data_IF_757756722214
#
_entry.id   IF_757756722214
#
_cell.length_a   1.000
_cell.length_b   1.000
_cell.length_c   1.000
_cell.angle_alpha   90.00
_cell.angle_beta   90.00
_cell.angle_gamma   90.00
#
_symmetry.space_group_name_H-M   'P 1'
#
loop_
_entity.id
_entity.type
_entity.pdbx_description
1 polymer ?
#
# COMPACT_ATOMS: atom_id res chain seq x y z
N UNK A 1 -5.31 -15.56 -1.57
CA UNK A 1 -3.57 -15.91 -1.30
C UNK A 1 -3.30 -16.07 0.00
N UNK A 2 -1.72 -16.64 0.50
CA UNK A 2 -1.56 -16.16 1.70
C UNK A 2 -0.57 -15.37 1.46
N UNK A 3 -0.13 -14.88 2.75
CA UNK A 3 0.56 -13.77 3.56
C UNK A 3 2.23 -13.68 2.66
N UNK A 4 2.84 -14.72 2.67
CA UNK A 4 3.93 -15.25 1.91
C UNK A 4 3.95 -14.75 0.17
N UNK A 5 2.69 -15.25 -0.33
CA UNK A 5 2.80 -15.24 -1.86
C UNK A 5 2.07 -13.80 -1.75
N UNK A 6 1.41 -12.92 -1.11
CA UNK A 6 0.73 -11.67 -1.51
C UNK A 6 2.57 -10.55 -1.39
N UNK A 7 2.90 -10.95 -0.22
CA UNK A 7 4.19 -10.16 -0.27
C UNK A 7 5.51 -10.22 -1.55
N UNK A 8 5.16 -11.46 -2.14
CA UNK A 8 5.98 -11.31 -3.18
C UNK A 8 5.47 -10.85 -4.35
N UNK A 9 3.83 -10.91 -4.56
CA UNK A 9 3.07 -10.75 -5.76
C UNK A 9 3.57 -8.74 -5.46
N UNK A 10 3.48 -8.01 -4.22
CA UNK A 10 3.44 -6.75 -4.07
C UNK A 10 4.96 -6.32 -4.48
N UNK A 11 5.94 -7.19 -3.89
CA UNK A 11 7.28 -6.56 -3.86
C UNK A 11 7.55 -6.73 -5.71
N UNK A 12 7.26 -8.05 -6.30
CA UNK A 12 7.02 -7.93 -7.75
C UNK A 12 6.91 -6.96 -8.79
N UNK A 13 5.45 -6.60 -8.26
CA UNK A 13 4.81 -5.40 -9.19
C UNK A 13 5.41 -4.21 -8.60
N UNK A 14 5.84 -3.69 -7.52
CA UNK A 14 6.58 -2.55 -6.98
C UNK A 14 8.24 -2.41 -7.85
N UNK A 15 8.83 -3.67 -8.20
CA UNK A 15 10.24 -3.54 -8.62
C UNK A 15 9.62 -3.56 -10.39
N UNK A 16 8.55 -3.84 -10.73
CA UNK A 16 8.30 -3.70 -12.27
C UNK A 16 7.93 -2.27 -12.12
N UNK A 17 7.23 -1.49 -11.23
CA UNK A 17 6.97 0.01 -11.34
C UNK A 17 7.97 0.76 -11.44
N UNK A 18 9.33 0.33 -10.62
CA UNK A 18 10.52 0.85 -10.28
C UNK A 18 10.96 1.12 -11.87
N UNK A 19 11.07 -0.21 -12.60
CA UNK A 19 11.87 -0.32 -13.87
C UNK A 19 11.24 0.44 -15.02
N UNK A 20 9.96 0.58 -14.66
CA UNK A 20 8.64 1.54 -15.53
C UNK A 20 9.23 3.05 -15.80
N UNK A 21 9.39 3.35 -13.78
CA UNK A 21 9.43 4.38 -13.67
C UNK A 21 10.88 5.31 -13.57
N UNK A 22 11.96 4.10 -13.49
CA UNK A 22 13.15 4.50 -13.16
C UNK A 22 13.12 4.79 -11.78
N UNK A 23 12.82 5.23 -10.78
CA UNK A 23 12.95 4.92 -9.44
C UNK A 23 11.57 4.54 -8.86
N UNK A 24 11.67 4.47 -7.77
CA UNK A 24 10.59 3.46 -6.96
C UNK A 24 9.52 4.71 -6.63
N UNK A 25 8.41 3.97 -7.17
CA UNK A 25 7.28 4.84 -7.29
C UNK A 25 6.59 4.73 -5.46
N UNK A 26 6.40 3.55 -5.11
CA UNK A 26 6.32 3.41 -3.63
C UNK A 26 7.85 2.64 -2.90
N UNK A 27 8.39 3.61 -1.92
CA UNK A 27 9.69 3.52 -1.15
C UNK A 27 9.09 2.70 0.27
N UNK A 28 8.04 2.64 0.54
CA UNK A 28 7.51 2.24 1.64
C UNK A 28 5.77 1.50 1.70
N UNK A 29 5.47 0.56 2.40
CA UNK A 29 4.20 0.01 2.11
C UNK A 29 4.06 -1.07 3.56
N UNK A 30 3.12 -0.88 4.14
CA UNK A 30 2.64 -1.79 5.08
C UNK A 30 1.50 -2.28 4.62
N UNK A 31 1.26 -3.68 5.07
CA UNK A 31 0.22 -4.41 5.00
C UNK A 31 -0.69 -4.54 6.67
N UNK A 32 -2.03 -4.15 6.29
CA UNK A 32 -3.06 -3.80 7.92
C UNK A 32 -3.88 -4.80 7.64
N UNK A 33 -4.40 -5.45 8.61
CA UNK A 33 -5.61 -6.08 9.30
C UNK A 33 -6.23 -5.49 10.39
N UNK A 34 -6.76 -4.95 10.81
CA UNK A 34 -8.03 -4.49 11.51
C UNK A 34 -8.10 -5.14 12.24
N UNK A 35 -8.02 -6.09 13.85
CA UNK A 35 -8.50 -6.40 14.59
C UNK A 35 -7.68 -8.39 14.74
N UNK A 36 -6.43 -8.12 13.97
CA UNK A 36 -5.34 -8.68 13.92
C UNK A 36 -4.68 -9.12 15.06
N UNK A 37 -4.18 -9.31 16.18
CA UNK A 37 -3.60 -9.68 17.29
C UNK A 37 -3.34 -7.48 17.55
N UNK A 38 -1.91 -7.80 18.27
CA UNK A 38 -2.11 -6.12 19.26
C UNK A 38 -1.94 -5.06 18.09
N UNK A 39 -1.53 -4.99 17.32
CA UNK A 39 -1.14 -3.78 16.59
C UNK A 39 -1.98 -3.45 15.05
N UNK A 40 -2.67 -4.60 14.50
CA UNK A 40 -3.28 -4.94 13.34
C UNK A 40 -2.21 -5.00 11.78
N UNK A 41 -1.00 -5.34 12.30
CA UNK A 41 -0.04 -5.11 11.54
C UNK A 41 0.59 -6.62 10.50
N UNK A 42 0.38 -7.18 9.61
CA UNK A 42 0.83 -8.08 9.12
C UNK A 42 2.24 -8.59 8.31
N UNK A 43 2.48 -7.22 7.70
CA UNK A 43 3.82 -6.68 7.02
C UNK A 43 4.09 -5.31 6.85
N UNK A 44 5.56 -5.07 6.68
CA UNK A 44 5.95 -3.46 6.70
C UNK A 44 7.79 -3.68 5.76
N UNK A 45 7.64 -2.79 4.96
CA UNK A 45 8.78 -2.89 4.11
C UNK A 45 8.95 -1.47 4.03
N UNK A 46 10.35 -0.47 4.46
CA UNK A 46 10.18 0.77 3.71
C UNK A 46 11.75 1.45 4.55
N UNK A 47 11.90 2.67 4.21
CA UNK A 47 13.32 3.26 4.84
C UNK A 47 13.13 3.48 6.52
N UNK A 48 12.05 3.67 7.26
CA UNK A 48 11.19 4.02 8.50
C UNK A 48 11.35 2.86 9.62
N UNK A 49 11.79 1.79 8.95
CA UNK A 49 11.60 0.32 10.01
C UNK A 49 11.72 1.06 11.15
N UNK A 50 12.99 1.57 11.76
CA UNK A 50 12.95 1.59 13.03
C UNK A 50 12.43 2.72 13.66
N UNK A 51 12.01 3.63 12.78
CA UNK A 51 11.04 4.75 13.70
C UNK A 51 9.46 4.57 13.24
N UNK A 52 9.03 3.60 12.48
CA UNK A 52 7.80 3.06 12.09
C UNK A 52 7.59 2.05 13.86
N UNK A 53 8.41 1.28 14.18
CA UNK A 53 7.99 0.22 15.05
C UNK A 53 7.96 0.81 16.24
N UNK A 54 8.54 2.10 16.68
CA UNK A 54 8.82 2.83 17.85
C UNK A 54 7.28 3.63 17.94
N UNK A 55 7.03 4.15 16.37
CA UNK A 55 5.67 4.68 16.51
C UNK A 55 4.32 4.20 15.91
N UNK A 56 4.37 2.69 16.02
CA UNK A 56 4.04 1.86 15.23
C UNK A 56 1.97 1.85 15.79
N UNK A 57 2.20 2.33 16.99
CA UNK A 57 0.61 2.62 17.43
C UNK A 57 0.03 3.93 17.18
N UNK A 58 0.64 5.21 17.26
CA UNK A 58 0.29 6.16 16.98
C UNK A 58 0.42 6.44 15.00
N UNK A 59 0.92 5.55 14.19
CA UNK A 59 0.70 5.62 12.96
C UNK A 59 -0.25 4.86 12.48
N UNK A 60 -0.52 3.55 13.54
CA UNK A 60 -1.21 2.75 12.50
C UNK A 60 -2.95 3.17 13.08
N UNK A 61 -2.86 3.99 14.44
CA UNK A 61 -4.49 4.12 14.39
C UNK A 61 -5.09 4.88 13.80
N UNK A 62 -4.67 6.10 13.01
CA UNK A 62 -5.65 7.14 12.29
C UNK A 62 -5.79 5.95 10.98
N UNK A 63 -4.85 5.45 10.35
CA UNK A 63 -4.72 4.53 9.15
C UNK A 63 -6.23 3.47 9.65
N UNK A 64 -6.46 3.16 10.37
CA UNK A 64 -6.89 1.85 10.72
C UNK A 64 -8.63 2.45 10.70
N UNK A 65 -8.90 3.40 11.28
CA UNK A 65 -9.36 4.43 11.64
C UNK A 65 -10.35 4.90 10.30
N UNK A 66 -9.52 5.38 9.03
CA UNK A 66 -9.63 5.72 7.96
C UNK A 66 -10.38 4.42 7.02
N UNK A 67 -9.41 3.41 7.32
CA UNK A 67 -10.10 2.28 6.72
C UNK A 67 -11.58 1.55 7.20
N UNK A 68 -11.66 1.89 8.34
CA UNK A 68 -12.48 0.84 8.69
C UNK A 68 -14.28 1.24 8.17
N UNK A 69 -14.21 2.80 7.76
CA UNK A 69 -15.42 3.30 7.15
C UNK A 69 -15.31 3.06 5.57
N UNK A 70 -14.57 2.04 5.20
CA UNK A 70 -14.68 2.48 3.81
C UNK A 70 -15.21 0.37 3.14
N UNK A 71 -16.14 1.27 2.23
CA UNK A 71 -16.90 0.02 1.41
C UNK A 71 -16.41 -0.46 0.19
N UNK A 72 -14.86 -1.04 0.37
CA UNK A 72 -13.97 -1.91 -0.47
C UNK A 72 -14.37 -2.90 -0.77
N UNK A 73 -14.22 -3.35 -1.93
CA UNK A 73 -14.23 -4.69 -2.25
C UNK A 73 -12.69 -5.43 -2.46
N UNK A 74 -12.34 -6.86 -2.71
CA UNK A 74 -10.39 -7.09 -2.84
C UNK A 74 -10.18 -6.41 -4.19
N UNK A 75 -9.02 -5.82 -4.44
CA UNK A 75 -8.84 -5.37 -5.48
C UNK A 75 -9.50 -4.01 -5.64
N UNK A 76 -10.14 -3.09 -4.77
CA UNK A 76 -10.39 -2.08 -5.18
C UNK A 76 -9.16 -1.13 -4.41
N UNK A 77 -9.00 0.03 -5.21
CA UNK A 77 -7.97 1.06 -4.52
C UNK A 77 -8.21 2.45 -4.86
N UNK A 78 -7.63 3.59 -3.62
CA UNK A 78 -7.72 4.43 -3.78
C UNK A 78 -6.76 5.42 -3.91
N UNK A 79 -6.01 6.52 -4.48
CA UNK A 79 -5.22 7.42 -4.24
C UNK A 79 -5.38 8.67 -3.55
N UNK A 80 -4.34 8.86 -2.84
CA UNK A 80 -4.84 10.09 -2.14
C UNK A 80 -4.91 11.13 -3.24
N UNK A 81 -5.71 12.40 -3.05
CA UNK A 81 -5.24 13.69 -3.46
C UNK A 81 -4.25 14.87 -3.28
N UNK A 82 -4.24 14.84 -1.89
CA UNK A 82 -3.03 15.88 -1.16
C UNK A 82 -2.58 14.89 0.22
N UNK A 83 -1.24 14.84 -0.27
CA UNK A 83 -0.60 14.06 0.33
C UNK A 83 0.16 14.99 1.30
N UNK A 84 -0.60 16.11 2.06
CA UNK A 84 -0.39 16.79 3.27
C UNK A 84 -1.56 16.89 4.02
N UNK A 85 -1.08 15.58 5.43
CA UNK A 85 -1.73 15.39 6.64
C UNK A 85 -2.14 14.05 6.33
N UNK A 86 -2.41 13.37 5.65
CA UNK A 86 -2.30 12.10 5.52
C UNK A 86 -1.45 11.41 5.13
N UNK A 87 -1.21 10.50 6.05
CA UNK A 87 0.39 9.74 6.30
C UNK A 87 0.95 8.87 5.15
N UNK A 88 0.10 8.56 3.85
CA UNK A 88 -0.10 7.70 2.72
C UNK A 88 -0.82 8.10 1.16
N UNK A 89 -0.21 7.39 0.42
CA UNK A 89 -0.48 8.29 -1.02
C UNK A 89 -1.32 6.73 -1.71
N UNK A 90 -1.57 5.70 -1.10
CA UNK A 90 -2.68 4.85 -1.35
C UNK A 90 -2.88 4.21 -0.44
N UNK A 91 -4.10 3.46 -1.40
CA UNK A 91 -4.82 2.14 -0.17
C UNK A 91 -5.54 1.22 -0.86
N UNK A 92 -5.37 0.21 -0.53
CA UNK A 92 -5.82 -1.02 -2.01
C UNK A 92 -5.78 -2.24 -0.75
N UNK A 93 -7.27 -3.11 -0.91
CA UNK A 93 -8.18 -3.54 -0.40
C UNK A 93 -7.18 -4.85 -0.87
N UNK A 94 -6.88 -6.26 -0.09
CA UNK A 94 -6.50 -6.95 -0.10
C UNK A 94 -7.19 -8.72 0.18
N UNK A 95 -7.91 -8.28 1.07
CA UNK A 95 -9.21 -9.40 1.57
C UNK A 95 -9.93 -8.97 2.17
N UNK A 96 -10.91 -9.57 3.17
CA UNK A 96 -12.07 -9.43 4.27
C UNK A 96 -11.65 -8.02 4.91
N UNK A 97 -10.77 -8.41 5.53
CA UNK A 97 -10.35 -7.41 6.32
C UNK A 97 -9.06 -6.69 6.09
N UNK A 98 -8.41 -6.74 5.32
CA UNK A 98 -6.94 -6.60 4.91
C UNK A 98 -6.55 -5.39 4.22
N UNK A 99 -5.49 -4.85 4.07
CA UNK A 99 -5.43 -3.47 3.20
C UNK A 99 -3.90 -3.66 2.69
N UNK A 100 -3.69 -3.02 1.63
CA UNK A 100 -2.00 -2.61 1.51
C UNK A 100 -2.17 -0.66 1.57
N UNK A 101 -1.09 -0.88 2.31
CA UNK A 101 -0.84 0.98 2.83
C UNK A 101 0.71 1.55 1.78
N UNK A 102 0.53 2.22 1.28
CA UNK A 102 1.51 2.84 0.38
C UNK A 102 1.80 3.58 0.39
N UNK A 103 3.25 4.24 0.82
CA UNK A 103 3.80 5.66 0.51
C UNK A 103 5.10 5.99 -0.56
N UNK A 104 5.36 7.26 -0.69
CA UNK A 104 6.69 7.54 -1.45
C UNK A 104 7.01 8.90 -0.08
N UNK A 105 8.21 8.18 0.56
CA UNK A 105 8.71 9.30 1.60
C UNK A 105 9.65 10.52 0.94
N UNK A 106 9.74 10.58 -0.49
CA UNK A 106 10.41 11.84 -1.34
C UNK A 106 9.51 12.49 -2.20
N UNK A 107 8.43 12.43 -2.60
CA UNK A 107 7.60 12.75 -3.09
C UNK A 107 6.26 12.57 -2.98
N UNK A 108 5.24 13.98 -3.54
CA UNK A 108 3.90 13.94 -3.23
C UNK A 108 3.30 13.27 -4.41
N UNK A 109 1.94 12.30 -4.49
CA UNK A 109 1.14 12.10 -5.67
C UNK A 109 1.19 13.21 -6.66
N UNK A 110 1.16 14.47 -6.83
CA UNK A 110 0.90 15.34 -7.58
C UNK A 110 2.27 14.94 -8.78
N UNK A 111 3.56 15.35 -8.17
CA UNK A 111 4.73 15.26 -8.36
C UNK A 111 5.31 14.09 -8.81
N UNK A 112 4.53 12.50 -8.49
CA UNK A 112 4.79 11.28 -9.46
C UNK A 112 3.55 11.14 -10.57
N UNK A 113 2.88 11.99 -10.78
CA UNK A 113 1.36 12.26 -11.36
C UNK A 113 1.94 12.94 -12.69
N UNK A 114 2.82 13.99 -12.17
CA UNK A 114 3.09 14.75 -13.30
C UNK A 114 4.19 14.37 -14.07
N UNK A 115 5.25 13.07 -13.87
CA UNK A 115 5.92 12.61 -14.83
C UNK A 115 5.26 11.54 -16.03
N UNK A 116 5.92 11.44 -16.89
CA UNK A 116 5.12 10.93 -18.41
C UNK A 116 5.20 9.45 -18.09
N UNK A 117 5.94 9.19 -17.04
CA UNK A 117 5.85 7.45 -17.01
C UNK A 117 5.16 7.12 -16.14
N UNK A 118 4.44 8.26 -15.49
CA UNK A 118 3.52 7.74 -14.56
C UNK A 118 2.26 6.53 -14.82
N UNK A 119 1.81 6.65 -16.14
CA UNK A 119 0.81 5.84 -16.65
C UNK A 119 1.47 4.75 -17.18
N UNK A 120 2.47 4.30 -17.54
CA UNK A 120 3.32 3.08 -17.96
C UNK A 120 3.55 2.02 -16.04
N UNK A 121 3.79 3.24 -14.94
CA UNK A 121 4.17 2.69 -13.84
C UNK A 121 2.98 2.00 -13.10
N UNK A 122 2.03 3.07 -13.30
CA UNK A 122 0.45 2.59 -12.75
C UNK A 122 -0.25 1.36 -13.21
N UNK A 123 0.13 0.79 -14.52
CA UNK A 123 -0.04 0.14 -15.19
C UNK A 123 0.29 -1.72 -14.20
N UNK A 124 1.81 -1.66 -13.57
CA UNK A 124 1.74 -2.29 -12.84
C UNK A 124 1.37 -2.70 -11.31
N UNK A 125 0.71 -1.85 -10.84
CA UNK A 125 -0.25 -1.12 -9.87
C UNK A 125 -1.52 -1.65 -10.02
N UNK A 126 -2.46 -1.17 -11.34
CA UNK A 126 -3.68 -2.48 -11.56
C UNK A 126 -3.56 -3.78 -11.73
N UNK A 127 -2.41 -4.30 -12.48
CA UNK A 127 -1.97 -5.84 -12.81
C UNK A 127 -2.23 -6.29 -11.21
N UNK A 128 -1.60 -5.44 -10.42
CA UNK A 128 -1.23 -6.33 -8.62
C UNK A 128 -2.97 -5.77 -8.21
N UNK A 129 -3.43 -5.33 -8.30
CA UNK A 129 -5.18 -4.82 -7.69
C UNK A 129 -5.76 -6.33 -8.36
N UNK A 130 -5.49 -6.28 -9.64
CA UNK A 130 -6.19 -7.27 -10.29
C UNK A 130 -5.88 -8.95 -9.57
N UNK A 131 -4.37 -8.95 -9.47
CA UNK A 131 -4.62 -10.45 -8.58
C UNK A 131 -4.99 -10.75 -6.88
N UNK A 132 -5.19 -9.45 -6.60
CA UNK A 132 -6.15 -9.34 -5.19
C UNK A 132 -7.38 -9.41 -5.22
N UNK A 133 -8.21 -9.00 -6.66
CA UNK A 133 -9.40 -9.23 -6.87
C UNK A 133 -9.76 -11.00 -7.13
N UNK A 134 -9.07 -11.15 -7.98
CA UNK A 134 -9.22 -12.70 -8.33
C UNK A 134 -8.67 -13.84 -6.96
N UNK A 135 -7.67 -13.34 -6.47
CA UNK A 135 -7.24 -14.75 -5.01
C UNK A 135 -6.98 -13.48 -3.77
N UNK A 136 -8.05 -13.55 -3.53
CA UNK A 136 -7.82 -12.22 -2.30
C UNK A 136 -7.23 -12.60 -1.24
N UNK A 137 -6.23 -12.03 -0.43
CA UNK A 137 -5.43 -12.33 0.90
C UNK A 137 -6.30 -12.85 1.92
N UNK A 138 -6.09 -14.15 2.34
CA UNK A 138 -6.69 -14.83 3.68
C UNK A 138 -5.50 -14.47 4.79
N UNK A 139 -6.16 -14.10 6.12
CA UNK A 139 -5.15 -14.05 6.79
C UNK A 139 -5.63 -14.86 8.39
#
# INVERSE_FOLDING_TARGET
MDLATARQQITASFERMRALYFTPVFDEWVILAPGSQQSGILAYTGPRVEEFRKSLPDDVKPLLAQVSGLKLEPGDFEFTHSGDGTRHDVLLKLGVNSYLVCNNTAKSMAEIRADARWLKAQAAFVDLSEKFRVDPLVV
#
